data_IF_257324606027
#
_entry.id   IF_257324606027
#
_cell.length_a   1.000
_cell.length_b   1.000
_cell.length_c   1.000
_cell.angle_alpha   90.00
_cell.angle_beta   90.00
_cell.angle_gamma   90.00
#
_symmetry.space_group_name_H-M   'P 1'
#
loop_
_entity.id
_entity.type
_entity.pdbx_description
1 polymer ?
#
# COMPACT_ATOMS: atom_id res chain seq x y z
N UNK A 1 -16.16 -40.81 74.92
CA UNK A 1 -15.03 -41.07 75.68
C UNK A 1 -14.21 -41.35 74.16
N UNK A 2 -13.41 -40.24 73.73
CA UNK A 2 -11.65 -40.24 73.87
C UNK A 2 -10.95 -41.36 73.28
N UNK A 3 -9.91 -40.82 72.48
CA UNK A 3 -9.19 -39.89 72.80
C UNK A 3 -8.39 -40.46 71.24
N UNK A 4 -7.47 -39.33 70.57
CA UNK A 4 -6.44 -39.29 69.95
C UNK A 4 -5.48 -40.17 68.85
N UNK A 5 -5.58 -39.46 67.57
CA UNK A 5 -4.25 -38.84 67.38
C UNK A 5 -2.53 -39.67 67.43
N UNK A 6 -2.12 -39.54 65.80
CA UNK A 6 -0.80 -39.45 65.94
C UNK A 6 0.10 -39.37 64.21
N UNK A 7 -0.02 -38.38 63.37
CA UNK A 7 1.12 -37.68 62.65
C UNK A 7 2.24 -38.41 61.86
N UNK A 8 2.21 -37.86 60.84
CA UNK A 8 3.56 -37.71 59.53
C UNK A 8 2.98 -37.66 58.39
N UNK A 9 3.10 -36.94 57.63
CA UNK A 9 3.29 -35.52 56.89
C UNK A 9 3.47 -34.98 55.40
N UNK A 10 3.17 -34.31 54.97
CA UNK A 10 3.60 -33.73 53.64
C UNK A 10 4.43 -34.31 52.35
N UNK A 11 3.92 -34.01 51.12
CA UNK A 11 3.56 -33.07 50.85
C UNK A 11 3.21 -32.70 48.86
N UNK A 12 2.89 -31.85 48.13
CA UNK A 12 2.94 -31.94 46.47
C UNK A 12 1.79 -32.30 45.89
N UNK A 13 1.31 -30.77 45.56
CA UNK A 13 -0.07 -30.73 45.11
C UNK A 13 0.89 -30.71 43.56
N UNK A 14 -0.02 -31.11 42.32
CA UNK A 14 0.04 -30.53 41.17
C UNK A 14 -0.95 -29.81 40.81
N UNK A 15 -1.50 -29.23 40.19
CA UNK A 15 -2.89 -28.71 39.29
C UNK A 15 -3.14 -29.36 38.02
N UNK A 16 -3.95 -30.04 37.86
CA UNK A 16 -4.62 -30.39 36.35
C UNK A 16 -4.67 -28.89 35.72
N UNK A 17 -3.48 -28.82 34.85
CA UNK A 17 -3.73 -27.64 34.03
C UNK A 17 -4.88 -27.94 32.30
N UNK A 18 -5.63 -27.00 32.75
CA UNK A 18 -6.37 -26.91 31.56
C UNK A 18 -5.67 -26.47 30.23
N UNK A 19 -5.75 -27.90 29.50
CA UNK A 19 -4.78 -27.88 27.92
C UNK A 19 -5.71 -27.28 27.69
N UNK A 20 -5.70 -25.91 27.21
CA UNK A 20 -6.33 -24.86 25.87
C UNK A 20 -5.77 -25.39 24.61
N UNK A 21 -6.31 -25.34 23.16
CA UNK A 21 -6.29 -26.12 22.03
C UNK A 21 -4.58 -25.55 21.72
N UNK A 22 -4.35 -26.79 21.39
CA UNK A 22 -2.58 -26.61 21.24
C UNK A 22 -2.20 -25.53 19.79
N UNK A 23 -1.16 -25.18 19.91
CA UNK A 23 -0.72 -23.92 19.07
C UNK A 23 -0.43 -24.91 18.12
N UNK A 24 -1.39 -23.96 16.30
CA UNK A 24 -1.48 -25.13 15.10
C UNK A 24 -0.11 -24.74 14.75
N UNK A 25 1.16 -25.40 14.89
CA UNK A 25 2.02 -25.71 13.99
C UNK A 25 2.60 -27.05 13.36
N UNK A 26 1.85 -27.79 12.43
CA UNK A 26 2.57 -29.05 11.83
C UNK A 26 2.33 -28.64 10.30
N UNK A 27 3.52 -28.38 9.92
CA UNK A 27 3.08 -28.72 8.69
C UNK A 27 3.28 -27.64 7.12
N UNK A 28 3.58 -25.97 7.71
CA UNK A 28 3.85 -25.44 6.71
C UNK A 28 6.05 -24.93 6.92
N UNK A 29 6.25 -25.95 6.20
CA UNK A 29 7.43 -25.76 6.20
C UNK A 29 7.85 -24.29 5.40
N UNK A 30 9.09 -23.71 5.77
CA UNK A 30 9.68 -22.40 5.21
C UNK A 30 9.98 -22.69 3.94
N UNK A 31 9.53 -21.57 3.24
CA UNK A 31 9.69 -21.72 1.27
C UNK A 31 11.37 -22.05 1.28
N UNK A 32 11.55 -22.70 0.39
CA UNK A 32 13.35 -22.23 -0.56
C UNK A 32 12.40 -21.31 -1.38
N UNK A 33 12.39 -20.13 -1.48
CA UNK A 33 12.40 -19.39 -2.11
C UNK A 33 13.59 -19.14 -3.47
N UNK A 34 12.53 -19.91 -4.45
CA UNK A 34 13.46 -20.49 -5.59
C UNK A 34 13.69 -18.91 -6.99
N UNK A 35 15.62 -19.44 -7.04
CA UNK A 35 15.91 -18.04 -7.78
C UNK A 35 15.64 -16.59 -7.50
N UNK A 36 17.00 -15.80 -6.23
CA UNK A 36 17.33 -14.34 -5.97
C UNK A 36 17.38 -14.23 -7.87
N UNK A 37 16.60 -13.73 -8.72
CA UNK A 37 16.75 -12.81 -9.74
C UNK A 37 15.34 -11.67 -9.42
N UNK A 38 16.16 -10.12 -9.16
CA UNK A 38 15.26 -9.29 -8.77
C UNK A 38 14.00 -9.37 -10.55
N UNK A 39 12.83 -8.95 -10.29
CA UNK A 39 11.95 -9.12 -11.34
C UNK A 39 11.64 -10.41 -11.74
N UNK A 40 12.14 -11.64 -11.23
CA UNK A 40 11.75 -12.89 -11.42
C UNK A 40 10.16 -13.07 -11.12
N UNK A 41 9.30 -13.61 -11.77
CA UNK A 41 7.84 -13.76 -11.31
C UNK A 41 7.60 -15.68 -11.71
N UNK A 42 7.19 -16.05 -10.96
CA UNK A 42 6.33 -17.14 -10.89
C UNK A 42 5.33 -17.38 -10.13
N UNK A 43 4.28 -18.25 -11.08
CA UNK A 43 2.53 -18.26 -10.70
C UNK A 43 2.86 -19.51 -9.55
N UNK A 44 2.04 -18.85 -8.24
CA UNK A 44 1.63 -19.84 -7.43
C UNK A 44 0.85 -20.58 -7.47
N UNK A 45 0.64 -21.78 -7.55
CA UNK A 45 -0.25 -23.04 -7.98
C UNK A 45 -0.86 -23.18 -6.58
N UNK A 46 -2.32 -22.94 -6.86
CA UNK A 46 -2.99 -23.08 -5.25
C UNK A 46 -3.55 -24.97 -5.13
N UNK A 47 -3.62 -25.60 -3.78
CA UNK A 47 -3.60 -26.73 -3.61
C UNK A 47 -4.59 -26.18 -2.58
N UNK A 48 -6.07 -26.74 -2.93
CA UNK A 48 -6.92 -27.00 -1.92
C UNK A 48 -7.36 -28.17 -1.22
N UNK A 49 -7.92 -28.46 -0.35
CA UNK A 49 -8.16 -30.23 -0.09
C UNK A 49 -8.81 -31.03 -0.82
N UNK A 50 -9.75 -30.26 -1.68
CA UNK A 50 -10.21 -30.70 -3.15
C UNK A 50 -9.74 -30.76 -4.08
N UNK A 51 -8.27 -30.31 -4.63
CA UNK A 51 -7.72 -30.18 -5.54
C UNK A 51 -7.24 -28.76 -6.13
N UNK A 52 -6.76 -28.59 -6.93
CA UNK A 52 -6.26 -27.24 -7.67
C UNK A 52 -7.39 -26.00 -7.30
N UNK A 53 -7.06 -25.01 -6.82
CA UNK A 53 -8.28 -23.91 -7.05
C UNK A 53 -7.74 -22.93 -7.88
N UNK A 54 -8.53 -22.38 -8.30
CA UNK A 54 -8.70 -20.82 -8.97
C UNK A 54 -9.44 -19.57 -7.87
N UNK A 55 -8.80 -19.00 -7.75
CA UNK A 55 -9.07 -17.63 -7.50
C UNK A 55 -9.16 -16.06 -8.42
N UNK A 56 -10.99 -15.41 -8.17
CA UNK A 56 -10.68 -14.81 -8.63
C UNK A 56 -10.16 -13.76 -8.36
N UNK A 57 -10.07 -12.62 -8.27
CA UNK A 57 -9.73 -10.93 -7.51
C UNK A 57 -9.88 -11.59 -6.13
N UNK A 58 -8.59 -10.95 -5.36
CA UNK A 58 -8.25 -11.51 -3.94
C UNK A 58 -7.42 -10.17 -3.62
N UNK A 59 -7.90 -10.00 -1.84
CA UNK A 59 -6.53 -9.27 -1.20
C UNK A 59 -5.86 -10.06 -0.42
N UNK A 60 -4.74 -9.64 -0.14
CA UNK A 60 -3.21 -10.39 0.09
C UNK A 60 -2.48 -9.29 1.13
N UNK A 61 -2.47 -10.19 1.89
CA UNK A 61 -1.61 -9.73 3.34
C UNK A 61 -0.57 -10.83 3.69
N UNK A 62 0.61 -10.11 4.33
CA UNK A 62 2.39 -11.62 4.78
C UNK A 62 1.47 -11.89 6.13
N UNK A 63 0.91 -13.04 6.33
CA UNK A 63 1.60 -13.73 7.68
C UNK A 63 2.70 -13.83 8.00
N UNK A 64 3.23 -12.96 9.20
CA UNK A 64 4.36 -12.62 10.23
C UNK A 64 5.17 -14.39 10.49
N UNK A 65 4.84 -15.44 10.05
CA UNK A 65 4.83 -16.57 9.89
C UNK A 65 5.77 -17.59 9.24
N UNK A 66 5.48 -16.36 8.29
CA UNK A 66 5.82 -17.02 6.72
C UNK A 66 4.96 -17.22 5.87
N UNK A 67 3.82 -17.49 5.57
CA UNK A 67 2.50 -17.46 4.92
C UNK A 67 1.76 -16.28 4.24
N UNK A 68 0.62 -16.62 3.67
CA UNK A 68 0.02 -15.55 3.37
C UNK A 68 -1.55 -15.24 3.60
N UNK A 69 -1.98 -14.39 3.82
CA UNK A 69 -3.93 -14.55 4.04
C UNK A 69 -3.77 -14.09 2.86
N UNK A 70 -4.68 -14.12 1.97
CA UNK A 70 -6.17 -14.29 0.91
C UNK A 70 -7.63 -14.25 1.45
N UNK A 71 -7.70 -12.54 0.87
CA UNK A 71 -8.76 -12.75 1.00
C UNK A 71 -10.10 -12.95 -0.27
N UNK A 72 -10.75 -13.45 -0.39
CA UNK A 72 -11.75 -13.39 -1.72
C UNK A 72 -12.93 -13.50 -1.10
N UNK A 73 -14.29 -13.40 -2.08
CA UNK A 73 -15.27 -12.53 -2.10
C UNK A 73 -16.61 -13.48 -1.20
N UNK A 74 -15.77 -14.39 -0.28
CA UNK A 74 -16.70 -15.25 0.68
C UNK A 74 -15.84 -16.04 1.90
N UNK A 75 -14.16 -15.67 1.82
CA UNK A 75 -13.56 -16.36 2.20
C UNK A 75 -12.28 -16.12 3.07
N UNK A 76 -11.73 -16.04 4.01
CA UNK A 76 -10.28 -15.36 4.28
C UNK A 76 -9.79 -17.11 4.74
N UNK A 77 -8.75 -17.15 3.84
CA UNK A 77 -7.54 -18.08 3.44
C UNK A 77 -6.36 -17.99 4.37
N UNK A 78 -5.65 -18.72 4.68
CA UNK A 78 -4.06 -19.49 4.54
C UNK A 78 -3.15 -19.35 3.90
N UNK A 79 -2.80 -19.01 3.17
CA UNK A 79 -2.10 -19.88 1.87
C UNK A 79 -0.71 -19.69 1.60
N UNK A 80 -0.16 -21.15 2.49
CA UNK A 80 1.99 -21.29 2.22
C UNK A 80 2.39 -21.25 1.48
N UNK A 81 3.59 -20.60 1.49
CA UNK A 81 4.63 -20.53 0.48
C UNK A 81 4.75 -21.31 -0.80
N UNK A 82 4.18 -22.24 -0.26
CA UNK A 82 4.03 -23.38 -1.34
C UNK A 82 2.75 -23.95 -2.41
N UNK A 83 1.99 -22.83 -1.64
CA UNK A 83 0.81 -22.99 -2.30
C UNK A 83 -0.57 -24.10 -1.27
N UNK A 84 -0.43 -24.31 -0.40
CA UNK A 84 -1.28 -25.11 0.06
C UNK A 84 -1.86 -24.11 0.58
N UNK A 85 -3.33 -24.53 0.64
CA UNK A 85 -4.35 -23.66 1.37
C UNK A 85 -5.03 -24.19 2.34
N UNK A 86 -5.87 -23.29 3.80
CA UNK A 86 -6.99 -23.74 4.49
C UNK A 86 -7.74 -22.69 4.29
N UNK A 87 -8.89 -22.75 4.62
CA UNK A 87 -9.63 -21.63 4.62
C UNK A 87 -9.63 -21.41 6.38
N UNK A 88 -9.41 -19.87 6.38
CA UNK A 88 -9.59 -19.55 7.73
C UNK A 88 -11.12 -19.10 8.54
N UNK A 89 -11.50 -18.54 7.99
CA UNK A 89 -12.98 -17.98 8.18
C UNK A 89 -14.17 -17.80 7.03
N UNK A 90 -15.28 -18.19 7.12
CA UNK A 90 -16.02 -17.29 5.92
C UNK A 90 -16.49 -16.18 6.61
N UNK A 91 -16.72 -15.42 5.27
CA UNK A 91 -16.61 -13.88 5.37
C UNK A 91 -18.44 -14.25 4.52
N UNK A 92 -18.61 -12.96 4.72
CA UNK A 92 -20.03 -12.65 4.27
C UNK A 92 -19.75 -12.68 2.73
N UNK A 93 -20.58 -13.24 1.74
CA UNK A 93 -20.61 -12.81 0.52
C UNK A 93 -20.94 -11.80 -0.40
N UNK A 94 -19.69 -11.24 -0.94
CA UNK A 94 -19.81 -9.93 -1.25
C UNK A 94 -19.46 -10.10 -3.28
N UNK A 95 -20.39 -8.75 -3.65
CA UNK A 95 -19.43 -9.36 -5.14
C UNK A 95 -18.42 -8.33 -5.90
N UNK A 96 -17.79 -8.02 -5.00
CA UNK A 96 -16.24 -7.68 -4.78
C UNK A 96 -15.55 -8.11 -3.95
N UNK A 97 -14.25 -8.47 -4.20
CA UNK A 97 -13.15 -8.78 -2.90
C UNK A 97 -13.24 -8.36 -1.96
N UNK A 98 -12.32 -8.74 -1.10
CA UNK A 98 -11.97 -7.68 -0.16
C UNK A 98 -10.52 -7.65 0.25
N UNK A 99 -9.98 -6.14 0.75
CA UNK A 99 -8.88 -6.32 1.19
C UNK A 99 -8.27 -6.99 2.64
N UNK A 100 -7.61 -6.85 2.70
CA UNK A 100 -6.71 -8.00 4.18
C UNK A 100 -5.30 -7.01 4.50
N UNK A 101 -5.59 -6.98 6.26
CA UNK A 101 -4.38 -6.96 6.52
C UNK A 101 -4.03 -7.25 7.64
N UNK A 102 -2.78 -8.04 8.76
CA UNK A 102 -2.85 -8.48 9.61
C UNK A 102 -1.94 -7.93 10.90
N UNK A 103 -2.87 -8.85 11.92
CA UNK A 103 -2.26 -8.29 13.16
C UNK A 103 -0.54 -8.68 13.34
N UNK A 104 0.42 -7.91 13.66
CA UNK A 104 2.06 -7.69 13.57
C UNK A 104 2.15 -9.80 14.46
N UNK A 105 1.21 -10.42 15.42
CA UNK A 105 1.65 -11.11 15.74
C UNK A 105 0.93 -12.84 14.97
N UNK A 106 0.17 -11.98 14.11
CA UNK A 106 -0.67 -13.33 13.42
C UNK A 106 -1.76 -13.66 14.13
N UNK A 107 -2.05 -13.31 15.40
CA UNK A 107 -3.65 -13.42 15.68
C UNK A 107 -4.70 -13.34 14.55
N UNK A 108 -4.96 -12.02 14.57
CA UNK A 108 -5.95 -11.41 14.01
C UNK A 108 -5.90 -10.95 12.25
N UNK A 109 -6.53 -11.15 11.42
CA UNK A 109 -7.01 -10.06 10.11
C UNK A 109 -7.82 -9.32 10.19
N UNK A 110 -7.42 -8.54 9.56
CA UNK A 110 -8.68 -6.86 9.51
C UNK A 110 -8.89 -7.24 8.10
N UNK A 111 -10.26 -6.90 7.44
CA UNK A 111 -10.97 -6.77 6.40
C UNK A 111 -11.75 -5.62 6.27
N UNK A 112 -11.19 -4.65 5.03
CA UNK A 112 -12.53 -4.06 4.52
C UNK A 112 -13.08 -4.54 3.55
N UNK A 113 -14.63 -4.89 4.17
CA UNK A 113 -15.84 -5.35 2.98
C UNK A 113 -16.90 -4.08 2.19
N UNK A 114 -15.83 -4.24 0.79
CA UNK A 114 -16.17 -3.37 -0.13
C UNK A 114 -17.92 -3.45 0.21
N UNK A 115 -18.19 -4.24 -0.46
CA UNK A 115 -20.03 -4.48 -0.64
C UNK A 115 -20.83 -4.15 0.72
N UNK A 116 -20.25 -4.32 1.84
CA UNK A 116 -20.70 -4.36 3.36
C UNK A 116 -20.43 -2.77 3.63
N UNK A 117 -19.98 -2.04 3.64
CA UNK A 117 -19.48 -1.14 3.87
C UNK A 117 -18.66 -0.99 5.45
N UNK A 118 -18.33 -1.64 5.91
CA UNK A 118 -17.94 -2.36 6.89
C UNK A 118 -15.95 -2.84 7.09
N UNK A 119 -15.44 -2.87 8.52
CA UNK A 119 -14.31 -3.02 8.58
C UNK A 119 -14.73 -4.01 9.76
N UNK A 120 -13.79 -5.31 9.17
CA UNK A 120 -14.66 -6.37 10.00
C UNK A 120 -12.79 -7.59 10.59
N UNK A 121 -13.00 -7.78 11.89
CA UNK A 121 -11.82 -8.78 12.28
C UNK A 121 -12.28 -10.17 12.26
N UNK A 122 -11.30 -10.58 11.61
CA UNK A 122 -10.97 -12.68 11.78
C UNK A 122 -10.25 -12.60 13.19
N UNK A 123 -10.60 -13.77 13.63
CA UNK A 123 -9.96 -13.68 14.95
C UNK A 123 -9.55 -15.28 14.46
N UNK A 124 -8.06 -15.82 14.26
CA UNK A 124 -7.51 -16.31 13.17
C UNK A 124 -7.77 -18.07 13.89
N UNK A 125 -7.28 -18.20 15.03
CA UNK A 125 -7.42 -19.51 15.59
C UNK A 125 -8.69 -19.84 15.96
N UNK A 126 -9.85 -19.39 15.80
CA UNK A 126 -11.47 -19.70 15.91
C UNK A 126 -11.97 -19.75 14.35
N UNK A 127 -11.58 -18.73 13.82
CA UNK A 127 -12.19 -18.21 12.34
C UNK A 127 -13.48 -17.53 12.66
N UNK A 128 -13.53 -16.61 13.92
CA UNK A 128 -14.38 -15.81 14.30
C UNK A 128 -14.20 -14.68 13.51
N UNK A 129 -15.43 -13.85 13.02
CA UNK A 129 -15.80 -12.41 12.06
C UNK A 129 -16.30 -11.86 13.09
N UNK A 130 -15.78 -10.43 13.33
CA UNK A 130 -16.70 -9.42 13.98
C UNK A 130 -16.20 -8.19 13.30
N UNK A 131 -17.47 -7.03 13.57
CA UNK A 131 -17.45 -5.79 12.88
C UNK A 131 -16.92 -4.97 13.82
N UNK A 132 -15.78 -4.08 12.97
CA UNK A 132 -14.87 -3.65 13.65
C UNK A 132 -15.42 -1.66 13.84
N UNK A 133 -15.85 -1.43 12.46
CA UNK A 133 -17.23 -0.33 12.51
C UNK A 133 -17.85 -0.35 11.39
N UNK A 134 -18.33 0.27 10.73
CA UNK A 134 -19.38 0.53 9.48
C UNK A 134 -20.63 0.24 10.05
N UNK A 135 -21.22 0.64 8.85
CA UNK A 135 -23.01 0.19 8.94
C UNK A 135 -23.12 0.07 7.74
N UNK A 136 -24.69 -1.02 7.08
CA UNK A 136 -24.90 -0.86 5.77
C UNK A 136 -25.71 0.32 5.08
N UNK A 137 -25.31 1.29 5.51
CA UNK A 137 -26.29 2.27 4.74
C UNK A 137 -24.32 3.10 4.19
N UNK A 138 -24.50 3.41 2.94
CA UNK A 138 -23.50 4.43 2.13
C UNK A 138 -23.54 5.76 2.59
N UNK A 139 -21.91 6.42 3.29
CA UNK A 139 -22.17 7.47 3.59
C UNK A 139 -20.32 7.47 4.41
N UNK A 140 -20.26 9.03 4.74
CA UNK A 140 -19.25 9.03 5.03
C UNK A 140 -19.07 9.91 6.33
N UNK A 141 -19.87 9.33 7.42
CA UNK A 141 -20.58 9.99 8.49
C UNK A 141 -18.82 9.36 9.72
N UNK A 142 -18.40 9.82 10.48
CA UNK A 142 -17.73 9.90 11.75
C UNK A 142 -18.41 9.35 12.80
N UNK A 143 -18.05 8.16 13.93
CA UNK A 143 -18.79 7.76 14.54
C UNK A 143 -17.84 6.58 15.57
N UNK A 144 -18.46 5.63 16.40
CA UNK A 144 -18.04 4.77 16.84
C UNK A 144 -18.93 3.12 16.68
N UNK A 145 -17.83 2.36 16.02
CA UNK A 145 -19.17 0.95 15.72
C UNK A 145 -19.77 1.43 14.11
N UNK A 146 -21.03 0.62 14.73
CA UNK A 146 -22.24 0.88 13.54
C UNK A 146 -23.03 2.61 13.10
N UNK A 147 -22.29 3.23 13.96
CA UNK A 147 -22.71 4.73 13.78
C UNK A 147 -21.56 5.52 12.59
N UNK A 148 -20.48 5.16 12.81
CA UNK A 148 -19.64 5.29 11.56
C UNK A 148 -19.94 4.87 10.38
N UNK A 149 -20.26 5.62 8.82
CA UNK A 149 -20.47 5.01 7.37
C UNK A 149 -19.42 5.80 6.97
N UNK A 150 -19.51 4.39 5.83
CA UNK A 150 -18.30 3.89 4.92
C UNK A 150 -19.15 3.98 3.38
N UNK A 151 -18.48 4.33 2.27
CA UNK A 151 -18.62 4.24 1.30
C UNK A 151 -18.08 2.76 -0.21
N UNK A 152 -18.20 1.53 0.43
CA UNK A 152 -16.92 1.15 -0.50
C UNK A 152 -15.51 1.04 -0.23
N UNK A 153 -15.26 0.75 1.14
CA UNK A 153 -13.98 0.48 1.90
C UNK A 153 -12.88 -0.43 0.89
N UNK A 154 -11.88 0.23 0.70
CA UNK A 154 -10.47 -0.60 0.32
C UNK A 154 -9.83 -1.14 0.71
N UNK A 155 -8.50 -0.57 0.24
CA UNK A 155 -7.43 -0.77 0.69
C UNK A 155 -7.30 -0.19 2.49
N UNK A 156 -6.33 -1.34 3.16
CA UNK A 156 -6.26 -1.42 4.43
C UNK A 156 -5.33 -1.59 5.30
N UNK A 157 -4.44 -0.49 5.91
CA UNK A 157 -3.28 -0.87 6.65
C UNK A 157 -3.04 -0.49 7.89
N UNK A 158 -2.64 -1.90 8.84
CA UNK A 158 -2.60 -1.55 10.48
C UNK A 158 -1.39 -0.78 10.73
N UNK A 159 -1.57 -0.03 11.57
CA UNK A 159 -0.30 0.44 12.88
C UNK A 159 0.75 -0.35 13.37
N UNK A 160 1.79 -0.52 13.35
CA UNK A 160 3.15 -1.47 13.59
C UNK A 160 2.69 -1.73 15.10
N UNK A 161 2.03 -1.08 16.02
CA UNK A 161 1.83 -1.56 17.51
C UNK A 161 0.50 -1.97 17.26
N UNK A 162 -0.42 -2.57 16.08
CA UNK A 162 -1.50 -2.79 16.01
C UNK A 162 -2.83 -2.26 16.74
N UNK A 163 -2.77 -0.75 17.28
CA UNK A 163 -3.72 -0.03 17.47
C UNK A 163 -4.88 0.76 16.74
N UNK A 164 -4.02 1.34 15.41
CA UNK A 164 -5.28 1.80 14.33
C UNK A 164 -5.26 1.44 13.07
N UNK A 165 -6.40 1.00 12.60
CA UNK A 165 -6.04 0.81 11.23
C UNK A 165 -6.76 2.12 10.22
N UNK A 166 -5.84 1.79 8.83
CA UNK A 166 -6.19 3.07 8.10
C UNK A 166 -6.89 2.80 6.76
N UNK A 167 -7.57 3.28 6.07
CA UNK A 167 -8.77 2.65 5.41
C UNK A 167 -8.89 3.36 4.09
N UNK A 168 -8.75 3.24 2.88
CA UNK A 168 -9.22 3.93 1.72
C UNK A 168 -10.83 3.70 1.38
N UNK A 169 -11.56 4.79 1.96
CA UNK A 169 -12.81 4.72 1.75
C UNK A 169 -12.85 4.99 0.37
N UNK A 170 -12.85 3.89 -0.61
CA UNK A 170 -12.86 4.61 -2.12
C UNK A 170 -13.88 5.73 -3.11
N UNK A 171 -15.08 5.51 -2.51
CA UNK A 171 -16.09 5.66 -3.07
C UNK A 171 -16.56 7.46 -2.50
N UNK A 172 -15.90 7.76 -1.26
CA UNK A 172 -16.03 8.84 -0.60
C UNK A 172 -14.83 9.45 -0.77
N UNK A 173 -13.49 8.89 -1.47
CA UNK A 173 -12.54 9.77 -1.58
C UNK A 173 -11.79 9.91 -0.61
N UNK A 174 -11.77 9.76 0.40
CA UNK A 174 -11.21 9.89 1.50
C UNK A 174 -10.08 8.97 2.46
N UNK A 175 -9.41 8.90 2.49
CA UNK A 175 -8.50 8.34 4.25
C UNK A 175 -9.05 8.53 5.71
N UNK A 176 -9.62 7.26 5.85
CA UNK A 176 -10.17 7.05 7.11
C UNK A 176 -9.29 6.56 7.98
N UNK A 177 -9.56 6.42 9.74
CA UNK A 177 -8.85 6.30 10.76
C UNK A 177 -9.82 5.39 11.63
N UNK A 178 -9.09 4.13 11.85
CA UNK A 178 -10.23 3.67 12.81
C UNK A 178 -9.15 2.90 14.13
N UNK A 179 -9.83 3.18 15.37
CA UNK A 179 -9.11 2.77 16.58
C UNK A 179 -9.67 1.32 16.87
N UNK A 180 -8.77 0.02 16.72
CA UNK A 180 -9.27 -0.94 16.62
C UNK A 180 -9.81 -1.24 18.13
N UNK A 181 -9.41 -0.87 18.69
CA UNK A 181 -9.98 -1.19 20.47
C UNK A 181 -11.52 -0.60 20.90
N UNK A 182 -11.67 0.61 20.11
CA UNK A 182 -13.31 0.99 20.34
C UNK A 182 -14.06 0.83 19.17
N UNK A 183 -13.52 0.94 17.86
CA UNK A 183 -14.00 0.75 16.77
C UNK A 183 -14.37 2.15 16.57
N UNK A 184 -13.72 3.18 16.91
CA UNK A 184 -13.62 5.17 16.73
C UNK A 184 -13.37 5.13 15.43
N UNK A 185 -13.72 5.58 14.32
CA UNK A 185 -13.63 6.45 13.33
C UNK A 185 -13.44 7.72 13.30
N UNK A 186 -12.33 8.18 12.62
CA UNK A 186 -12.59 9.37 12.15
C UNK A 186 -11.33 10.22 10.89
N UNK A 187 -12.14 11.14 9.83
CA UNK A 187 -11.17 10.99 9.01
C UNK A 187 -10.02 11.73 8.85
N UNK A 188 -9.19 10.93 8.27
CA UNK A 188 -7.41 11.45 8.31
C UNK A 188 -7.49 12.21 7.15
N UNK A 189 -7.47 12.74 6.32
CA UNK A 189 -7.35 13.34 5.28
C UNK A 189 -8.45 13.04 3.98
N UNK A 190 -8.99 14.57 3.15
CA UNK A 190 -10.05 14.11 1.81
C UNK A 190 -10.96 14.74 2.24
N UNK A 191 -11.37 15.67 1.27
CA UNK A 191 -12.81 16.44 1.06
C UNK A 191 -13.94 16.14 0.57
N UNK A 192 -13.74 14.68 0.23
CA UNK A 192 -14.82 14.19 -0.67
C UNK A 192 -15.10 14.37 -1.78
N UNK A 193 -14.34 15.93 -2.65
CA UNK A 193 -14.39 15.94 -3.84
C UNK A 193 -13.38 15.02 -4.31
N UNK A 194 -13.74 14.44 -5.81
CA UNK A 194 -13.14 13.97 -7.07
C UNK A 194 -11.91 15.42 -7.61
N UNK A 195 -10.96 15.05 -6.97
CA UNK A 195 -9.48 16.32 -7.30
C UNK A 195 -8.36 15.79 -6.83
N UNK A 196 -7.53 15.98 -7.58
CA UNK A 196 -5.81 15.49 -6.89
C UNK A 196 -4.95 16.80 -6.36
N UNK A 197 -5.98 17.52 -5.29
CA UNK A 197 -4.91 18.62 -4.59
C UNK A 197 -4.50 18.01 -3.62
N UNK A 198 -3.30 18.57 -3.33
CA UNK A 198 -2.07 18.55 -2.23
C UNK A 198 -2.89 19.30 -0.97
N UNK A 199 -2.56 19.39 0.36
CA UNK A 199 -3.46 19.70 1.09
C UNK A 199 -2.99 19.20 2.59
N UNK A 200 -3.78 19.71 3.67
CA UNK A 200 -4.31 19.12 4.52
C UNK A 200 -5.58 18.59 5.12
N UNK A 201 -5.69 17.50 6.05
CA UNK A 201 -7.33 17.30 6.75
C UNK A 201 -8.29 17.52 5.15
N UNK A 202 -9.10 17.97 5.35
CA UNK A 202 -10.13 18.60 4.17
C UNK A 202 -9.98 19.01 2.99
N UNK A 203 -8.66 19.70 3.11
CA UNK A 203 -8.30 20.45 1.85
C UNK A 203 -7.33 19.82 0.93
N UNK A 204 -6.68 18.79 1.32
CA UNK A 204 -6.58 17.63 0.46
C UNK A 204 -7.96 16.85 -0.56
N UNK A 205 -7.60 16.60 -1.43
CA UNK A 205 -8.54 15.67 -2.13
C UNK A 205 -7.91 14.52 -2.65
N UNK A 206 -8.77 13.62 -3.12
CA UNK A 206 -8.54 12.31 -3.59
C UNK A 206 -9.10 12.00 -4.52
N UNK A 207 -9.25 11.25 -5.67
CA UNK A 207 -10.16 10.30 -6.70
C UNK A 207 -9.76 8.87 -6.67
N UNK A 208 -10.96 8.20 -6.14
CA UNK A 208 -11.22 6.88 -5.95
C UNK A 208 -9.91 6.13 -5.31
N UNK A 209 -9.42 6.89 -4.42
CA UNK A 209 -7.98 6.01 -3.58
C UNK A 209 -8.44 4.14 -3.11
N UNK A 210 -7.49 3.90 -3.46
CA UNK A 210 -7.28 2.21 -3.68
C UNK A 210 -6.88 1.30 -2.89
N UNK A 211 -5.31 1.36 -2.81
CA UNK A 211 -4.50 0.60 -1.96
C UNK A 211 -3.75 1.68 -1.05
N UNK A 212 -3.41 0.79 0.65
CA UNK A 212 -2.92 1.77 0.94
C UNK A 212 -1.56 1.23 2.00
N UNK A 213 -0.49 1.77 2.20
CA UNK A 213 0.85 1.18 2.58
C UNK A 213 0.60 2.02 4.17
N UNK A 214 1.34 2.00 5.34
CA UNK A 214 1.65 2.34 5.97
C UNK A 214 3.66 2.37 6.62
N UNK A 215 4.36 3.19 6.72
CA UNK A 215 5.15 3.45 7.00
C UNK A 215 5.77 2.37 8.21
N UNK A 216 6.91 1.62 8.51
CA UNK A 216 6.95 0.76 9.59
C UNK A 216 7.40 1.47 10.87
N UNK A 217 7.92 2.65 11.19
CA UNK A 217 7.12 4.01 12.27
C UNK A 217 6.12 4.36 12.53
N UNK A 218 5.02 3.77 11.36
CA UNK A 218 3.42 4.44 11.84
C UNK A 218 3.23 5.67 11.56
N UNK A 219 4.53 6.67 10.95
CA UNK A 219 4.57 8.07 10.71
C UNK A 219 3.93 8.26 9.48
N UNK A 220 3.49 8.17 8.45
CA UNK A 220 3.18 7.88 7.07
C UNK A 220 2.39 6.91 6.78
N UNK A 221 1.53 7.42 5.45
CA UNK A 221 0.58 6.60 4.69
C UNK A 221 1.20 6.77 3.65
N UNK A 222 1.26 5.51 2.52
CA UNK A 222 1.19 5.51 1.06
C UNK A 222 0.27 5.43 0.42
N UNK A 223 -0.56 6.29 -0.43
CA UNK A 223 -2.02 5.66 -1.08
C UNK A 223 -1.81 5.65 -2.94
N UNK A 224 -2.36 4.32 -2.84
CA UNK A 224 -2.41 4.49 -4.41
C UNK A 224 -3.87 5.45 -4.87
N UNK A 225 -3.69 6.86 -5.06
CA UNK A 225 -4.87 7.47 -5.51
C UNK A 225 -5.00 7.52 -6.91
N UNK A 226 -6.26 6.39 -7.29
CA UNK A 226 -6.54 5.16 -8.75
C UNK A 226 -6.52 6.32 -10.25
N UNK A 227 -7.69 7.27 -9.61
CA UNK A 227 -7.96 7.56 -10.71
C UNK A 227 -7.25 9.25 -11.33
N UNK A 228 -6.33 9.86 -9.83
CA UNK A 228 -5.91 10.81 -10.04
C UNK A 228 -4.43 9.54 -10.90
N UNK A 229 -3.70 8.51 -10.80
CA UNK A 229 -2.88 8.08 -11.70
C UNK A 229 -1.70 8.59 -10.45
N UNK A 230 -2.00 8.57 -9.48
CA UNK A 230 -0.47 9.17 -8.44
C UNK A 230 -0.50 8.39 -7.13
N UNK A 231 0.67 8.42 -6.81
CA UNK A 231 0.74 8.17 -5.22
C UNK A 231 1.07 9.42 -4.27
N UNK A 232 0.06 9.41 -3.49
CA UNK A 232 0.09 10.25 -2.54
C UNK A 232 0.86 9.61 -1.28
N UNK A 233 1.29 10.71 -0.81
CA UNK A 233 2.09 10.57 0.63
C UNK A 233 1.27 11.38 2.11
N UNK A 234 0.56 10.98 3.10
CA UNK A 234 -0.51 10.63 4.08
C UNK A 234 0.50 11.27 5.30
N UNK A 235 0.80 12.21 5.79
CA UNK A 235 1.63 12.19 7.32
C UNK A 235 0.56 11.97 8.64
N UNK A 236 0.18 10.99 9.07
CA UNK A 236 -0.40 10.36 10.06
C UNK A 236 -1.15 11.58 10.99
N UNK A 237 0.05 12.32 11.53
CA UNK A 237 -0.05 13.06 13.14
C UNK A 237 -0.54 14.14 12.92
N UNK A 238 -1.07 14.65 10.87
CA UNK A 238 -0.86 16.05 10.34
C UNK A 238 -2.13 16.10 9.79
N UNK A 239 -2.29 15.02 9.33
CA UNK A 239 -3.23 14.52 7.67
C UNK A 239 -2.68 15.41 6.69
N UNK A 240 -1.40 15.62 6.57
CA UNK A 240 -0.86 16.26 5.86
C UNK A 240 -0.52 15.46 4.50
N UNK A 241 -0.99 15.90 3.05
CA UNK A 241 -1.17 15.04 2.11
C UNK A 241 0.07 15.72 0.69
N UNK A 242 0.75 14.69 0.30
CA UNK A 242 1.59 15.64 -0.85
C UNK A 242 1.79 14.41 -2.03
N UNK A 243 2.03 14.72 -3.19
CA UNK A 243 1.94 14.29 -4.31
C UNK A 243 3.43 13.08 -4.12
N UNK A 244 3.37 12.29 -4.21
CA UNK A 244 5.05 11.41 -3.74
C UNK A 244 5.49 11.60 -5.66
N UNK A 245 4.34 10.42 -6.09
CA UNK A 245 5.33 10.19 -7.68
C UNK A 245 3.85 10.42 -8.41
N UNK A 246 4.15 10.40 -9.82
CA UNK A 246 2.64 10.15 -10.87
C UNK A 246 2.79 11.66 -11.31
N UNK A 247 2.54 11.83 -12.55
CA UNK A 247 2.37 13.30 -13.61
C UNK A 247 0.70 13.61 -13.51
N UNK A 248 -0.83 12.86 -12.89
CA UNK A 248 -1.96 13.23 -12.99
C UNK A 248 -2.25 12.55 -14.62
N UNK A 249 -1.38 12.21 -15.61
CA UNK A 249 -1.73 11.20 -17.31
C UNK A 249 -1.86 9.89 -16.88
N UNK A 250 -2.60 9.42 -17.81
CA UNK A 250 -2.39 8.03 -17.67
C UNK A 250 -1.21 7.71 -18.44
N UNK A 251 -0.29 6.38 -18.13
CA UNK A 251 0.68 5.98 -18.62
C UNK A 251 1.18 4.94 -18.00
N UNK A 252 2.55 4.80 -18.16
CA UNK A 252 3.81 3.73 -18.09
C UNK A 252 5.33 4.70 -17.98
N UNK A 253 5.27 5.22 -17.86
CA UNK A 253 6.72 6.06 -18.19
C UNK A 253 7.16 5.75 -16.68
N UNK A 254 8.54 5.33 -16.72
CA UNK A 254 9.63 5.36 -15.40
C UNK A 254 9.80 6.79 -15.16
N UNK A 255 9.92 7.65 -14.18
CA UNK A 255 10.66 8.88 -14.06
C UNK A 255 10.77 8.81 -12.49
N UNK A 256 11.25 10.30 -12.36
CA UNK A 256 11.40 10.90 -10.81
C UNK A 256 9.95 12.25 -10.69
N UNK A 257 9.11 11.39 -9.72
CA UNK A 257 7.95 12.88 -9.43
C UNK A 257 7.22 12.67 -10.23
N UNK A 258 6.52 13.96 -10.65
CA UNK A 258 5.67 14.08 -12.39
C UNK A 258 6.13 13.50 -13.33
N UNK A 259 7.30 13.65 -13.49
CA UNK A 259 8.07 12.84 -14.99
C UNK A 259 7.47 11.16 -14.98
N UNK A 260 7.23 10.50 -13.76
CA UNK A 260 6.60 9.30 -13.85
C UNK A 260 5.04 9.08 -14.06
N UNK A 261 4.48 8.31 -15.11
CA UNK A 261 3.40 7.65 -15.13
C UNK A 261 2.59 6.54 -14.73
N UNK A 262 1.42 6.70 -13.82
CA UNK A 262 0.81 5.49 -13.74
C UNK A 262 -0.49 5.41 -14.68
N UNK A 263 -1.08 4.25 -14.24
CA UNK A 263 -2.39 3.93 -15.19
C UNK A 263 -3.50 3.01 -13.93
N UNK A 264 -3.90 3.93 -13.51
CA UNK A 264 -5.04 3.47 -12.33
C UNK A 264 -3.73 2.48 -11.20
N UNK A 265 -2.93 3.19 -10.40
CA UNK A 265 -2.35 2.00 -9.73
C UNK A 265 -3.25 1.76 -8.97
N UNK A 266 -3.32 0.77 -8.29
CA UNK A 266 -4.35 0.08 -7.20
C UNK A 266 -3.72 -0.64 -6.15
N UNK A 267 -3.12 -1.85 -5.81
CA UNK A 267 -2.49 -2.30 -4.39
C UNK A 267 -1.08 -1.57 -4.74
N UNK A 268 -0.96 -1.44 -2.90
CA UNK A 268 0.40 -0.34 -2.32
C UNK A 268 1.28 -1.64 -1.50
N UNK A 269 2.43 -2.12 -1.28
CA UNK A 269 2.89 -2.45 -0.23
C UNK A 269 4.42 -1.56 0.04
N UNK A 270 5.03 -1.33 1.07
CA UNK A 270 6.14 -0.49 1.27
C UNK A 270 6.98 -1.45 1.88
N UNK A 271 8.18 -1.57 0.99
CA UNK A 271 9.32 -2.71 1.83
C UNK A 271 9.70 -2.70 2.87
N UNK A 272 10.35 -3.30 4.43
CA UNK A 272 10.47 -3.94 5.57
C UNK A 272 10.70 -2.63 6.26
N UNK A 273 12.24 -2.06 5.35
CA UNK A 273 13.02 -1.21 5.71
C UNK A 273 12.87 0.75 5.86
N UNK A 274 11.04 0.72 4.96
CA UNK A 274 10.63 1.90 4.78
C UNK A 274 11.16 2.56 3.50
N UNK A 275 12.09 2.29 2.30
CA UNK A 275 12.49 2.50 1.56
C UNK A 275 12.35 2.67 0.72
N UNK A 276 11.30 1.55 0.02
CA UNK A 276 10.63 2.04 -1.40
C UNK A 276 9.50 1.26 -1.36
N UNK A 277 8.55 1.41 -2.05
CA UNK A 277 7.06 1.15 -2.07
C UNK A 277 6.94 0.13 -3.95
N UNK A 278 5.88 -0.67 -3.94
CA UNK A 278 5.88 -1.65 -4.40
C UNK A 278 4.23 -1.63 -4.96
N UNK A 279 4.24 -0.98 -6.01
CA UNK A 279 2.75 -0.59 -6.97
C UNK A 279 2.53 -1.47 -8.11
N UNK A 280 1.13 -2.52 -7.88
CA UNK A 280 0.06 -2.73 -8.80
C UNK A 280 -0.48 -1.84 -9.70
N UNK A 281 0.46 -1.58 -10.60
CA UNK A 281 -0.03 -0.44 -11.83
C UNK A 281 -0.74 -1.53 -12.61
N UNK A 282 -2.18 -1.04 -12.37
CA UNK A 282 -3.46 -2.30 -12.56
C UNK A 282 -3.59 -1.97 -14.31
N UNK A 283 -3.81 -1.29 -14.57
CA UNK A 283 -3.95 -0.80 -16.22
C UNK A 283 -2.81 -0.92 -17.21
N UNK A 284 -1.69 -0.77 -17.02
CA UNK A 284 -0.52 -0.90 -17.37
C UNK A 284 -0.31 -2.39 -17.24
N UNK A 285 -0.12 -3.52 -16.18
CA UNK A 285 -0.24 -4.46 -16.33
C UNK A 285 1.37 -4.88 -15.76
N UNK A 286 1.67 -3.86 -15.10
CA UNK A 286 2.67 -4.16 -14.37
C UNK A 286 2.97 -3.85 -12.77
N UNK A 287 4.36 -4.52 -12.25
CA UNK A 287 4.69 -4.12 -10.80
C UNK A 287 5.71 -2.55 -10.76
N UNK A 288 5.36 -1.56 -10.06
CA UNK A 288 6.71 -0.33 -10.61
C UNK A 288 7.01 -0.63 -8.84
N UNK A 289 8.71 -0.03 -8.92
CA UNK A 289 9.08 0.70 -7.29
C UNK A 289 9.11 1.67 -7.55
N UNK A 290 8.73 2.46 -6.31
CA UNK A 290 8.58 3.83 -6.29
C UNK A 290 9.69 3.81 -4.46
N UNK A 291 10.46 4.92 -5.12
CA UNK A 291 11.75 5.46 -3.66
C UNK A 291 11.15 6.46 -3.24
N UNK A 292 10.78 6.18 -1.66
CA UNK A 292 10.25 7.11 -1.05
C UNK A 292 10.67 8.44 -0.76
N UNK A 293 12.42 8.16 -0.92
CA UNK A 293 13.13 9.35 -0.44
C UNK A 293 13.51 10.23 -1.40
N UNK A 294 13.04 9.94 -2.41
CA UNK A 294 13.02 10.98 -4.35
C UNK A 294 11.92 10.87 -5.07
N UNK A 295 10.90 10.06 -4.86
CA UNK A 295 10.18 10.36 -6.03
C UNK A 295 10.34 9.41 -7.23
N UNK A 296 11.18 8.80 -7.46
CA UNK A 296 11.80 7.69 -7.80
C UNK A 296 10.99 6.54 -8.22
N UNK A 297 10.47 6.28 -9.85
CA UNK A 297 9.82 5.25 -10.12
C UNK A 297 10.55 3.97 -11.02
N UNK A 298 10.48 3.10 -11.45
CA UNK A 298 11.26 2.05 -11.83
C UNK A 298 10.04 0.48 -12.16
N UNK A 299 10.15 -0.03 -13.28
CA UNK A 299 9.44 -0.86 -13.83
C UNK A 299 10.12 -2.33 -13.53
N UNK A 300 9.79 -3.14 -12.33
CA UNK A 300 10.45 -3.80 -12.14
C UNK A 300 9.84 -5.10 -12.64
N UNK A 301 8.30 -5.16 -12.79
CA UNK A 301 8.15 -6.94 -13.75
C UNK A 301 7.23 -5.77 -14.49
N UNK A 302 6.77 -6.87 -15.87
CA UNK A 302 5.62 -6.61 -16.61
C UNK A 302 6.35 -6.10 -17.66
N UNK A 303 5.62 -7.39 -19.14
CA UNK A 303 5.66 -6.57 -20.26
C UNK A 303 4.63 -4.77 -21.14
N UNK A 304 3.98 -4.68 -19.48
CA UNK A 304 2.87 -4.14 -20.37
C UNK A 304 1.67 -4.45 -21.13
N UNK A 305 2.23 -6.32 -21.51
CA UNK A 305 0.81 -6.67 -22.32
C UNK A 305 -0.27 -7.86 -20.73
N UNK A 306 -1.52 -7.63 -21.23
CA UNK A 306 -2.40 -8.82 -20.52
C UNK A 306 -1.79 -9.85 -20.80
N UNK A 307 -1.50 -10.58 -19.39
CA UNK A 307 -1.30 -12.09 -19.87
C UNK A 307 -0.61 -12.39 -18.24
N UNK A 308 -0.36 -13.73 -18.55
CA UNK A 308 -0.02 -14.86 -17.33
C UNK A 308 1.27 -15.62 -17.26
N UNK A 309 2.04 -14.74 -18.43
CA UNK A 309 3.14 -15.48 -18.79
C UNK A 309 4.30 -15.75 -17.53
N UNK A 310 5.33 -16.51 -17.06
CA UNK A 310 6.04 -16.31 -16.02
C UNK A 310 7.38 -16.32 -16.82
N UNK A 311 8.19 -15.14 -16.39
CA UNK A 311 9.53 -14.68 -16.53
C UNK A 311 10.43 -13.95 -15.67
N UNK A 312 11.55 -13.34 -16.53
CA UNK A 312 11.98 -11.96 -15.47
C UNK A 312 11.94 -10.15 -15.99
N UNK A 313 11.50 -9.79 -15.50
CA UNK A 313 11.35 -8.66 -16.46
C UNK A 313 10.20 -8.08 -16.74
N UNK A 314 10.56 -7.67 -17.90
CA UNK A 314 9.58 -7.72 -19.46
C UNK A 314 9.12 -8.91 -19.84
N UNK A 315 9.41 -9.79 -19.50
CA UNK A 315 9.72 -11.36 -20.31
C UNK A 315 8.49 -11.67 -19.35
N UNK A 316 7.93 -11.68 -18.23
CA UNK A 316 6.96 -11.70 -17.65
C UNK A 316 5.48 -10.56 -17.83
N UNK A 317 4.26 -11.43 -17.89
CA UNK A 317 3.02 -10.36 -18.09
C UNK A 317 2.29 -10.37 -16.87
N UNK A 318 1.93 -9.97 -16.54
CA UNK A 318 0.17 -9.39 -15.61
C UNK A 318 -1.22 -9.39 -16.37
N UNK A 319 -2.09 -10.08 -15.69
CA UNK A 319 -3.30 -9.58 -16.34
C UNK A 319 -3.81 -9.00 -15.21
N UNK A 320 -3.79 -7.41 -15.31
CA UNK A 320 -4.29 -6.63 -14.52
C UNK A 320 -4.01 -6.64 -12.55
N UNK A 321 -2.68 -6.80 -11.87
CA UNK A 321 -2.13 -7.03 -10.99
C UNK A 321 -3.19 -6.14 -10.19
N UNK A 322 -3.41 -6.50 -9.17
CA UNK A 322 -4.58 -5.65 -7.76
C UNK A 322 -4.04 -5.34 -6.75
N UNK A 323 -3.51 -6.17 -5.58
CA UNK A 323 -3.05 -6.38 -4.70
C UNK A 323 -1.54 -6.71 -4.92
N UNK A 324 -0.48 -6.29 -3.69
CA UNK A 324 0.75 -6.59 -3.50
C UNK A 324 1.23 -6.66 -2.10
N UNK A 325 2.22 -8.04 -1.61
CA UNK A 325 1.85 -7.76 -0.30
C UNK A 325 3.59 -8.60 -0.05
N UNK A 326 4.47 -7.71 1.12
CA UNK A 326 5.36 -8.40 1.10
C UNK A 326 5.58 -9.72 1.72
N UNK A 327 6.67 -10.90 1.82
CA UNK A 327 6.92 -11.96 2.73
C UNK A 327 7.60 -11.20 3.65
N UNK A 328 7.26 -11.84 5.06
CA UNK A 328 8.25 -10.86 6.23
C UNK A 328 9.57 -11.08 6.35
N UNK A 329 10.55 -11.67 4.83
CA UNK A 329 11.73 -11.55 5.25
C UNK A 329 11.87 -10.62 3.90
N UNK A 330 10.77 -9.69 3.42
CA UNK A 330 11.25 -8.74 2.36
C UNK A 330 11.44 -8.98 0.81
N UNK A 331 11.46 -10.48 1.05
CA UNK A 331 12.89 -10.54 -0.22
C UNK A 331 11.62 -10.86 -1.66
N UNK A 332 10.12 -11.19 -1.01
CA UNK A 332 9.35 -11.86 -2.28
C UNK A 332 7.71 -10.78 -2.18
N UNK A 333 7.16 -10.43 -3.32
CA UNK A 333 5.93 -9.79 -3.18
C UNK A 333 5.00 -11.12 -3.57
N UNK A 334 4.12 -11.22 -2.31
CA UNK A 334 2.75 -11.97 -3.54
C UNK A 334 2.10 -10.79 -4.10
N UNK A 335 1.57 -11.20 -5.02
CA UNK A 335 0.86 -10.00 -6.03
C UNK A 335 -0.61 -11.08 -6.32
N UNK A 336 -1.85 -10.82 -6.24
CA UNK A 336 -3.27 -10.92 -6.87
C UNK A 336 -2.96 -9.99 -8.51
N UNK A 337 -4.03 -10.93 -9.08
CA UNK A 337 -3.79 -10.64 -10.33
C UNK A 337 -5.27 -11.48 -10.87
N UNK A 338 -5.96 -10.83 -12.05
CA UNK A 338 -6.90 -11.66 -12.77
C UNK A 338 -6.26 -12.96 -13.46
N UNK A 339 -4.77 -12.99 -13.56
CA UNK A 339 -4.39 -14.47 -13.88
C UNK A 339 -3.87 -15.69 -12.75
N UNK A 340 -4.15 -14.56 -11.32
CA UNK A 340 -4.25 -15.94 -10.05
C UNK A 340 -3.09 -15.46 -9.25
N UNK A 341 -2.75 -15.99 -8.48
CA UNK A 341 -1.40 -15.12 -7.30
C UNK A 341 -0.20 -15.29 -8.02
N UNK A 342 0.74 -14.53 -8.40
CA UNK A 342 2.34 -14.54 -8.99
C UNK A 342 2.99 -13.85 -7.46
N UNK A 343 4.12 -14.88 -7.67
CA UNK A 343 5.09 -14.41 -6.79
C UNK A 343 6.45 -13.59 -7.48
N UNK A 344 7.38 -12.51 -6.82
CA UNK A 344 7.56 -11.07 -7.06
C UNK A 344 9.13 -11.32 -6.60
N UNK A 345 9.92 -11.92 -6.97
CA UNK A 345 11.39 -11.83 -5.97
C UNK A 345 12.04 -9.96 -6.21
N UNK A 346 11.85 -9.76 -5.19
CA UNK A 346 12.32 -8.16 -5.19
C UNK A 346 13.80 -7.94 -4.53
N UNK A 347 14.49 -8.73 -3.77
CA UNK A 347 15.52 -8.23 -3.44
C UNK A 347 16.39 -9.89 -3.27
N UNK A 348 17.50 -9.58 -3.46
CA UNK A 348 19.15 -10.48 -3.24
C UNK A 348 19.51 -10.42 -1.99
N UNK A 349 19.41 -11.98 -1.66
CA UNK A 349 20.40 -12.07 -0.18
C UNK A 349 21.72 -11.11 -0.29
N UNK A 350 21.91 -10.48 1.13
CA UNK A 350 22.82 -9.91 1.36
C UNK A 350 24.63 -10.61 1.36
N UNK A 351 24.38 -11.96 0.84
CA UNK A 351 25.35 -12.90 0.92
C UNK A 351 26.17 -12.97 -0.21
N UNK A 352 25.41 -12.06 -1.41
CA UNK A 352 26.46 -11.78 -2.65
C UNK A 352 27.30 -10.80 -2.92
N UNK A 353 27.46 -9.95 -2.28
CA UNK A 353 28.32 -8.86 -2.73
C UNK A 353 29.51 -9.21 -2.24
N UNK A 354 30.49 -9.31 -3.62
CA UNK A 354 31.51 -9.67 -3.75
C UNK A 354 32.56 -9.00 -2.86
N UNK A 355 33.59 -9.92 -2.55
CA UNK A 355 34.11 -9.52 -1.83
C UNK A 355 34.94 -7.90 -1.44
N UNK A 356 34.68 -7.55 -0.61
CA UNK A 356 35.16 -6.08 -0.77
C UNK A 356 36.48 -6.36 -1.22
N UNK A 357 37.51 -5.11 -2.39
CA UNK A 357 38.38 -5.35 -2.34
C UNK A 357 39.63 -4.30 -1.56
N UNK A 358 39.52 -4.68 -0.41
CA UNK A 358 40.51 -3.88 0.61
C UNK A 358 42.28 -4.79 0.69
N UNK A 359 42.66 -4.83 -0.63
CA UNK A 359 44.11 -5.18 -0.61
C UNK A 359 44.77 -4.07 -1.41
N UNK A 360 45.33 -2.76 -0.75
CA UNK A 360 46.38 -2.17 -0.64
C UNK A 360 47.62 -3.08 -1.58
N UNK A 361 47.71 -2.88 -2.39
CA UNK A 361 49.57 -3.27 -2.93
C UNK A 361 49.98 -2.16 -3.62
N UNK A 362 50.63 -1.80 -2.04
CA UNK A 362 51.52 -0.24 -2.54
C UNK A 362 52.98 -0.85 -3.84
N UNK A 363 52.85 -0.29 -5.40
CA UNK A 363 54.00 -0.13 -5.77
C UNK A 363 54.62 1.07 -5.36
N UNK A 364 55.57 1.39 -4.96
CA UNK A 364 56.32 2.75 -4.88
C UNK A 364 57.24 2.76 -6.40
N UNK A 365 57.00 3.94 -6.91
CA UNK A 365 58.20 4.26 -7.91
C UNK A 365 58.45 5.55 -7.91
N UNK A 366 59.65 5.85 -7.28
CA UNK A 366 60.51 6.34 -7.01
C UNK A 366 60.66 7.08 -8.54
N UNK A 367 60.72 8.85 -8.49
CA UNK A 367 61.21 9.98 -9.63
C UNK A 367 61.76 10.67 -9.03
N UNK A 368 63.29 10.49 -9.08
CA UNK A 368 64.22 11.56 -8.67
C UNK A 368 64.00 12.72 -9.40
N UNK A 369 63.96 14.04 -8.74
CA UNK A 369 64.28 15.38 -9.08
C UNK A 369 64.54 15.82 -10.78
N UNK A 370 64.06 17.01 -10.79
CA UNK A 370 64.71 18.43 -11.07
C UNK A 370 64.13 19.72 -10.51
N UNK A 371 64.80 20.63 -9.88
CA UNK A 371 63.88 22.39 -9.58
C UNK A 371 64.56 23.10 -10.86
N UNK A 372 64.02 24.16 -10.54
CA UNK A 372 64.35 26.11 -10.87
C UNK A 372 63.54 26.38 -12.07
N UNK A 373 62.34 27.53 -12.38
CA UNK A 373 63.24 28.55 -11.89
C UNK A 373 61.63 29.28 -11.64
N UNK A 374 61.84 29.94 -10.82
CA UNK A 374 61.12 31.74 -10.44
C UNK A 374 60.80 32.33 -11.17
N UNK A 375 59.92 33.40 -11.74
CA UNK A 375 59.96 34.70 -12.07
C UNK A 375 58.81 35.38 -11.42
N UNK A 376 58.88 36.38 -10.96
CA UNK A 376 58.12 37.46 -10.79
C UNK A 376 57.49 38.35 -11.36
N UNK A 377 56.81 39.15 -11.10
CA UNK A 377 56.21 40.60 -11.21
C UNK A 377 54.80 40.66 -11.26
N UNK A 378 53.87 41.76 -11.14
CA UNK A 378 53.86 42.89 -10.24
C UNK A 378 52.49 43.59 -10.84
N UNK A 379 51.88 44.22 -9.48
CA UNK A 379 50.77 45.00 -9.84
C UNK A 379 50.08 45.52 -10.82
N UNK A 380 48.57 45.91 -10.40
CA UNK A 380 48.35 46.84 -9.32
C UNK A 380 46.77 47.74 -10.14
N UNK A 381 46.41 48.02 -9.27
CA UNK A 381 45.05 49.54 -9.10
C UNK A 381 43.67 49.03 -9.56
N UNK A 382 42.98 49.34 -8.61
CA UNK A 382 41.16 49.93 -7.98
C UNK A 382 41.17 50.87 -8.79
N UNK A 383 39.48 51.40 -9.35
CA UNK A 383 38.97 52.20 -9.18
C UNK A 383 37.26 51.66 -8.73
N UNK A 384 36.76 52.63 -7.87
CA UNK A 384 35.25 52.29 -7.97
C UNK A 384 34.94 53.86 -8.78
N UNK A 385 33.69 54.05 -9.16
CA UNK A 385 33.15 55.32 -9.15
C UNK A 385 31.56 54.89 -9.31
N UNK A 386 31.02 55.52 -7.73
CA UNK A 386 29.52 55.96 -7.81
C UNK A 386 29.53 56.95 -8.71
N UNK A 387 27.90 57.31 -8.47
CA UNK A 387 27.14 58.93 -8.78
C UNK A 387 26.10 58.43 -9.07
N UNK A 388 25.12 58.64 -8.03
CA UNK A 388 23.85 59.37 -7.58
C UNK A 388 22.50 58.86 -8.76
N UNK A 389 21.85 58.77 -7.31
CA UNK A 389 19.86 58.90 -8.13
C UNK A 389 19.78 61.04 -8.15
N UNK A 390 18.44 61.04 -7.83
CA UNK A 390 17.49 61.03 -7.26
C UNK A 390 16.23 60.94 -7.16
N UNK A 391 15.78 60.80 -6.06
CA UNK A 391 13.98 61.21 -5.68
C UNK A 391 12.18 61.05 -6.09
N UNK A 392 11.63 60.43 -5.35
CA UNK A 392 9.99 60.82 -5.78
C UNK A 392 9.17 60.02 -4.49
N UNK A 393 8.77 60.87 -3.98
CA UNK A 393 7.98 60.60 -2.80
C UNK A 393 6.31 59.96 -3.15
N UNK A 394 5.65 59.41 -2.17
CA UNK A 394 4.57 59.67 -1.71
C UNK A 394 3.24 58.12 -1.96
N UNK A 395 3.37 57.67 -1.45
CA UNK A 395 1.70 57.54 -0.73
C UNK A 395 0.59 56.75 -1.29
N UNK A 396 0.19 55.81 -0.84
CA UNK A 396 -1.14 55.07 -1.46
C UNK A 396 -1.49 53.93 -0.85
N UNK A 397 -2.17 53.92 -0.33
CA UNK A 397 -2.99 53.02 0.34
C UNK A 397 -4.02 52.30 -0.63
N UNK A 398 -3.69 50.94 -0.76
CA UNK A 398 -4.72 50.16 -1.55
C UNK A 398 -4.89 48.51 -1.40
N UNK A 399 -6.01 48.09 -0.60
CA UNK A 399 -6.36 46.83 -0.28
C UNK A 399 -6.45 46.15 -1.92
N UNK A 400 -5.77 45.33 -2.39
CA UNK A 400 -5.65 44.55 -3.92
C UNK A 400 -6.37 43.49 -3.46
N UNK A 401 -7.63 43.27 -3.55
CA UNK A 401 -8.63 42.00 -3.97
C UNK A 401 -7.42 40.71 -4.76
N UNK A 402 -7.99 39.51 -4.33
CA UNK A 402 -7.79 38.61 -5.02
C UNK A 402 -7.99 38.54 -6.80
N UNK A 403 -7.02 38.14 -7.54
CA UNK A 403 -7.16 38.23 -8.99
C UNK A 403 -8.34 36.16 -8.69
N UNK A 404 -9.66 36.43 -9.56
CA UNK A 404 -10.73 35.70 -9.65
C UNK A 404 -10.14 34.13 -10.40
N UNK A 405 -10.46 33.28 -9.88
CA UNK A 405 -10.60 31.93 -10.16
C UNK A 405 -10.76 31.62 -11.64
N UNK A 406 -9.82 30.93 -12.20
CA UNK A 406 -10.00 30.82 -13.44
C UNK A 406 -11.41 29.37 -13.57
N UNK A 407 -11.91 29.05 -14.64
CA UNK A 407 -12.89 28.14 -14.34
C UNK A 407 -12.82 26.66 -14.56
N UNK A 408 -12.76 25.98 -13.57
CA UNK A 408 -12.73 24.68 -13.72
C UNK A 408 -13.28 23.62 -14.86
N UNK A 409 -12.21 22.74 -14.93
CA UNK A 409 -12.65 22.05 -16.48
C UNK A 409 -13.69 20.76 -15.57
N UNK A 410 -14.46 21.01 -15.25
CA UNK A 410 -15.37 19.77 -14.85
C UNK A 410 -15.61 18.97 -16.53
N UNK A 411 -15.39 18.00 -16.16
CA UNK A 411 -15.38 16.48 -17.31
C UNK A 411 -17.13 16.46 -17.73
N UNK A 412 -17.13 16.12 -18.82
CA UNK A 412 -19.07 16.43 -19.23
C UNK A 412 -19.56 15.19 -18.44
N UNK A 413 -20.71 15.23 -18.19
CA UNK A 413 -21.84 13.76 -17.83
C UNK A 413 -21.24 13.26 -18.67
N UNK A 414 -21.09 13.60 -19.74
CA UNK A 414 -21.41 12.41 -21.45
C UNK A 414 -19.62 11.75 -20.94
N UNK A 415 -18.76 11.98 -20.92
CA UNK A 415 -17.14 11.63 -20.83
C UNK A 415 -17.41 10.55 -19.41
N UNK A 416 -17.88 10.71 -18.87
CA UNK A 416 -17.79 10.03 -17.46
C UNK A 416 -19.20 8.98 -17.50
N UNK A 417 -19.95 8.95 -18.53
CA UNK A 417 -20.98 8.13 -18.85
C UNK A 417 -20.14 6.97 -20.19
N UNK A 418 -19.06 7.38 -20.62
CA UNK A 418 -18.61 6.71 -21.76
C UNK A 418 -17.39 5.77 -21.16
N UNK A 419 -16.74 6.34 -20.16
CA UNK A 419 -15.76 5.75 -18.86
C UNK A 419 -16.20 4.48 -18.66
N UNK A 420 -17.95 4.96 -17.64
CA UNK A 420 -18.13 4.10 -16.96
C UNK A 420 -19.28 2.66 -17.86
N UNK A 421 -18.99 2.95 -19.12
CA UNK A 421 -19.97 2.50 -19.54
C UNK A 421 -18.66 1.03 -20.63
N UNK A 422 -17.27 1.43 -20.49
CA UNK A 422 -16.20 0.96 -21.29
C UNK A 422 -15.84 -0.24 -19.91
N UNK A 423 -16.12 0.36 -18.53
CA UNK A 423 -16.01 -0.25 -17.35
C UNK A 423 -16.59 -1.52 -17.39
N UNK A 424 -18.14 -1.57 -17.52
CA UNK A 424 -19.13 -2.60 -17.75
C UNK A 424 -18.91 -3.53 -19.05
N UNK A 425 -18.50 -2.72 -20.21
CA UNK A 425 -18.32 -3.51 -21.51
C UNK A 425 -17.12 -4.34 -21.73
N UNK A 426 -16.18 -3.88 -20.57
CA UNK A 426 -15.42 -4.70 -20.13
C UNK A 426 -15.06 -5.85 -19.21
N UNK A 427 -16.63 -5.68 -18.86
CA UNK A 427 -16.61 -7.04 -17.48
C UNK A 427 -15.69 -6.43 -16.01
N UNK A 428 -15.37 -5.41 -15.93
CA UNK A 428 -14.65 -4.95 -14.59
C UNK A 428 -15.41 -4.33 -13.73
N UNK A 429 -16.41 -3.53 -14.14
CA UNK A 429 -17.62 -3.85 -13.07
C UNK A 429 -18.95 -4.58 -13.29
N UNK A 430 -19.99 -5.07 -12.12
CA UNK A 430 -21.34 -5.91 -12.22
C UNK A 430 -21.93 -4.54 -13.10
N UNK A 431 -23.11 -5.40 -13.36
CA UNK A 431 -24.04 -4.47 -13.85
C UNK A 431 -24.54 -4.17 -13.24
N UNK A 432 -24.81 -4.37 -11.93
CA UNK A 432 -25.43 -3.43 -10.37
C UNK A 432 -24.42 -2.22 -10.31
N UNK A 433 -22.97 -2.42 -10.40
CA UNK A 433 -22.33 -1.11 -9.99
C UNK A 433 -22.40 -0.20 -11.27
N UNK A 434 -22.58 -0.83 -12.47
CA UNK A 434 -22.94 0.13 -14.05
C UNK A 434 -24.26 1.25 -13.81
N UNK A 435 -25.22 -0.05 -13.12
CA UNK A 435 -26.80 0.88 -12.76
C UNK A 435 -26.58 1.90 -12.09
N UNK A 436 -25.96 1.46 -11.00
CA UNK A 436 -25.72 2.35 -9.44
C UNK A 436 -24.95 3.80 -10.00
N UNK A 437 -23.96 3.37 -10.29
CA UNK A 437 -22.49 4.15 -10.61
C UNK A 437 -23.33 5.49 -12.44
N UNK A 438 -23.91 4.88 -12.78
CA UNK A 438 -25.17 5.65 -14.41
C UNK A 438 -25.77 6.66 -13.58
N UNK A 439 -26.82 5.94 -12.43
CA UNK A 439 -27.49 7.01 -12.19
C UNK A 439 -27.31 8.78 -10.86
N UNK A 440 -25.67 7.74 -10.52
CA UNK A 440 -25.37 9.07 -10.12
C UNK A 440 -24.90 10.24 -10.59
N UNK A 441 -23.82 9.35 -11.92
CA UNK A 441 -23.76 10.31 -13.47
C UNK A 441 -24.32 11.03 -13.68
N UNK A 442 -26.15 10.44 -13.81
CA UNK A 442 -27.04 11.11 -14.35
C UNK A 442 -27.81 12.07 -13.62
N UNK A 443 -27.77 12.00 -11.70
CA UNK A 443 -28.54 13.22 -10.89
C UNK A 443 -27.90 14.65 -11.51
N UNK A 444 -26.30 14.15 -11.61
CA UNK A 444 -25.13 15.56 -11.86
C UNK A 444 -25.98 16.55 -12.84
N UNK A 445 -27.12 15.88 -13.73
CA UNK A 445 -27.98 16.71 -14.79
C UNK A 445 -29.09 17.42 -13.68
#
# INVERSE_FOLDING_TARGET
MASAASKRARTGGVAEEDEGPAPVADGFEAPIFGARVVGQVTTLALKGEDGPLSLGTAGVASDPLGAWFVSTKDSLLHVSAAGRVRRVAALPASDEYYTVDASPDGSAAFVADYSGNKIRRVEVATGEVTTIAGSSEDGDADGVGDAAQFCGPAGIALSSDGSALFVADYENHMIRRVEVATGAVTTLAGGGDEDDTDGVDEAAEFDYPAGIAISPDSSALFVADCSNHKIRRVEVATGAVATLAGSGENGDADGVGDAAQFNNPYGIAISPDGGALFVADFHSHKIRRVEVATGAVTTIAGSGTRGSTDGVGDAAQFDCPEEVAFSPDGSTLLVSSYGGLRQVCVALDEDDSPPSSSQEESSQVEITGVRSREEKDAEGRANAIDVDGPSGEAGGSEAEARPAQRPRVERSVRERLVELKSLHDEGLISEANFEARQRVILDDM
#
